data_IF_203775835861
#
_entry.id   IF_203775835861
#
_cell.length_a   1.000
_cell.length_b   1.000
_cell.length_c   1.000
_cell.angle_alpha   90.00
_cell.angle_beta   90.00
_cell.angle_gamma   90.00
#
_symmetry.space_group_name_H-M   'P 1'
#
loop_
_entity.id
_entity.type
_entity.pdbx_description
1 polymer ?
#
# COMPACT_ATOMS: atom_id res chain seq x y z
N UNK A 1 45.80 1.93 36.24
CA UNK A 1 46.07 3.37 35.51
C UNK A 1 45.70 3.36 34.16
N UNK A 2 44.11 3.67 33.48
CA UNK A 2 43.75 3.83 32.18
C UNK A 2 42.49 4.89 32.63
N UNK A 3 42.57 5.89 32.64
CA UNK A 3 41.53 6.87 32.87
C UNK A 3 41.65 7.43 31.43
N UNK A 4 40.37 7.17 30.66
CA UNK A 4 40.34 8.18 29.97
C UNK A 4 38.71 8.44 29.50
N UNK A 5 38.16 9.59 29.81
CA UNK A 5 36.40 9.84 29.84
C UNK A 5 36.13 10.40 28.53
N UNK A 6 35.65 10.20 27.78
CA UNK A 6 34.59 10.97 26.60
C UNK A 6 33.26 10.93 27.43
N UNK A 7 33.02 11.34 28.06
CA UNK A 7 31.56 12.43 28.27
C UNK A 7 30.93 12.73 26.58
N UNK A 8 30.54 12.52 25.82
CA UNK A 8 29.68 13.33 25.15
C UNK A 8 28.63 14.29 25.93
N UNK A 9 28.53 15.16 26.01
CA UNK A 9 27.49 16.26 26.46
C UNK A 9 26.58 15.77 25.01
N UNK A 10 25.96 15.31 25.52
CA UNK A 10 24.84 15.65 24.53
C UNK A 10 24.47 17.03 24.56
N UNK A 11 24.55 18.02 23.39
CA UNK A 11 24.20 19.19 23.34
C UNK A 11 22.43 19.57 23.07
N UNK A 12 21.45 19.40 23.95
CA UNK A 12 20.45 19.84 24.08
C UNK A 12 20.43 21.44 23.83
N UNK A 13 19.97 21.57 22.27
CA UNK A 13 20.04 22.52 21.87
C UNK A 13 18.96 23.12 22.28
N UNK A 14 18.70 23.93 23.50
CA UNK A 14 17.72 24.57 24.52
C UNK A 14 16.97 25.70 22.90
N UNK A 15 15.98 25.25 22.25
CA UNK A 15 15.06 26.02 21.10
C UNK A 15 14.60 26.96 22.40
N UNK A 16 15.26 27.75 23.23
CA UNK A 16 13.97 28.70 23.97
C UNK A 16 13.09 29.53 23.11
N UNK A 17 11.87 29.03 23.01
CA UNK A 17 10.74 30.26 22.97
C UNK A 17 9.76 29.35 22.08
N UNK A 18 9.53 28.28 21.69
CA UNK A 18 8.19 27.95 21.09
C UNK A 18 7.29 27.61 22.68
N UNK A 19 6.31 28.07 22.73
CA UNK A 19 5.09 27.53 23.53
C UNK A 19 4.46 25.94 22.92
N UNK A 20 4.65 25.01 23.66
CA UNK A 20 4.33 23.84 23.72
C UNK A 20 2.59 24.05 22.89
N UNK A 21 2.77 23.95 21.84
CA UNK A 21 0.88 23.61 21.59
C UNK A 21 0.14 22.66 21.67
N UNK A 22 0.71 21.61 22.11
CA UNK A 22 0.89 20.06 22.32
C UNK A 22 -0.43 19.92 23.52
N UNK A 23 -0.87 21.10 23.83
CA UNK A 23 -2.19 20.92 25.09
C UNK A 23 -3.68 21.47 24.21
N UNK A 24 -3.23 21.79 23.49
CA UNK A 24 -4.48 21.79 22.64
C UNK A 24 -5.14 20.25 22.22
N UNK A 25 -6.33 20.36 22.74
CA UNK A 25 -7.20 18.96 22.78
C UNK A 25 -7.56 18.60 20.88
N UNK A 26 -7.11 17.79 20.05
CA UNK A 26 -7.51 17.77 18.64
C UNK A 26 -8.85 17.63 18.52
N UNK A 27 -10.01 18.52 17.65
CA UNK A 27 -11.49 17.90 17.47
C UNK A 27 -11.07 17.00 16.44
N UNK A 28 -11.90 15.62 16.78
CA UNK A 28 -12.04 14.17 16.13
C UNK A 28 -13.26 14.29 15.09
N UNK A 29 -13.19 14.46 14.43
CA UNK A 29 -13.99 14.20 13.21
C UNK A 29 -14.86 13.23 13.79
N UNK A 30 -16.44 13.35 13.42
CA UNK A 30 -17.10 11.66 13.64
C UNK A 30 -17.15 10.62 12.40
N UNK A 31 -17.33 9.39 12.89
CA UNK A 31 -16.85 8.35 11.98
C UNK A 31 -17.41 8.44 10.66
N UNK A 32 -17.19 8.47 9.62
CA UNK A 32 -17.88 9.18 8.34
C UNK A 32 -18.74 7.56 7.66
N UNK A 33 -20.11 7.70 7.65
CA UNK A 33 -21.28 7.15 7.08
C UNK A 33 -21.17 7.13 5.27
N UNK A 34 -21.05 5.85 5.06
CA UNK A 34 -21.07 5.62 3.45
C UNK A 34 -20.27 5.35 2.64
N UNK A 35 -19.80 4.58 1.62
CA UNK A 35 -19.10 4.65 0.72
C UNK A 35 -19.78 4.39 -0.67
N UNK A 36 -18.41 5.27 -1.91
CA UNK A 36 -17.15 5.98 -1.22
C UNK A 36 -17.25 7.16 -0.45
N UNK A 37 -16.18 7.20 0.37
CA UNK A 37 -16.55 8.21 1.30
C UNK A 37 -15.85 9.81 0.41
N UNK A 38 -16.71 10.69 0.75
CA UNK A 38 -16.24 12.30 -0.37
C UNK A 38 -14.66 12.59 0.26
N UNK A 39 -14.39 13.47 -0.72
CA UNK A 39 -13.41 14.13 -0.35
C UNK A 39 -13.33 15.13 0.62
N UNK A 40 -12.84 15.74 1.37
CA UNK A 40 -12.62 16.55 2.52
C UNK A 40 -13.20 18.09 1.61
N UNK A 41 -13.67 18.69 2.53
CA UNK A 41 -14.64 20.15 1.99
C UNK A 41 -13.45 20.96 2.73
N UNK A 42 -13.92 22.04 2.82
CA UNK A 42 -13.19 23.58 3.22
C UNK A 42 -13.39 23.38 4.68
N UNK A 43 -14.56 23.01 4.92
CA UNK A 43 -15.01 22.81 6.99
C UNK A 43 -14.46 21.93 7.18
N UNK A 44 -14.14 20.56 6.47
CA UNK A 44 -13.51 19.58 6.94
C UNK A 44 -12.09 19.99 7.28
N UNK A 45 -11.01 20.66 5.93
CA UNK A 45 -9.93 21.05 6.14
C UNK A 45 -9.95 21.87 7.45
N UNK A 46 -10.66 23.25 7.65
CA UNK A 46 -11.15 24.47 8.67
C UNK A 46 -10.61 23.57 9.73
N UNK A 47 -12.12 22.70 10.14
CA UNK A 47 -11.85 22.40 11.36
C UNK A 47 -11.13 21.15 12.16
N UNK A 48 -10.48 20.57 10.92
CA UNK A 48 -9.99 19.10 11.37
C UNK A 48 -8.34 18.71 10.93
N UNK A 49 -7.85 19.51 9.46
CA UNK A 49 -6.55 19.26 8.96
C UNK A 49 -5.74 20.17 9.50
N UNK A 50 -6.19 21.60 9.58
CA UNK A 50 -5.40 23.14 9.87
C UNK A 50 -4.77 22.38 11.59
N UNK A 51 -5.85 22.24 12.14
CA UNK A 51 -5.26 21.58 13.61
C UNK A 51 -4.01 20.66 13.10
N UNK A 52 -4.72 19.76 12.67
CA UNK A 52 -3.19 18.67 12.78
C UNK A 52 -2.05 18.69 12.16
N UNK A 53 -1.79 19.93 11.37
CA UNK A 53 -0.95 20.99 11.18
C UNK A 53 0.37 21.19 12.30
N UNK A 54 -0.93 22.01 13.41
CA UNK A 54 0.02 22.27 14.47
C UNK A 54 0.52 20.68 15.22
N UNK A 55 -0.05 19.70 15.04
CA UNK A 55 0.49 18.33 15.56
C UNK A 55 1.51 17.68 14.70
N UNK A 56 2.40 18.12 13.72
CA UNK A 56 3.08 17.22 12.75
C UNK A 56 2.39 17.06 11.63
N UNK A 57 1.64 16.91 10.89
CA UNK A 57 0.84 16.45 10.16
C UNK A 57 0.82 17.23 9.28
N UNK A 58 0.68 16.55 7.86
CA UNK A 58 0.98 17.61 6.38
C UNK A 58 0.35 16.95 5.21
N UNK A 59 0.06 17.56 4.71
CA UNK A 59 -0.23 17.01 3.00
C UNK A 59 0.65 17.15 1.98
N UNK A 60 1.64 15.92 1.41
CA UNK A 60 2.68 15.54 0.47
C UNK A 60 1.82 14.87 -0.85
N UNK A 61 2.59 14.83 -1.83
CA UNK A 61 2.20 13.90 -2.79
C UNK A 61 3.11 13.04 -2.22
N UNK A 62 2.21 11.59 -3.08
CA UNK A 62 2.83 10.26 -2.79
C UNK A 62 2.83 9.72 -4.18
N UNK A 63 3.58 9.33 -4.85
CA UNK A 63 3.38 8.50 -6.17
C UNK A 63 2.63 7.17 -5.77
N UNK A 64 1.66 6.23 -6.24
CA UNK A 64 1.29 5.45 -6.52
C UNK A 64 1.00 5.13 -8.18
N UNK A 65 1.65 4.12 -8.21
CA UNK A 65 2.09 3.43 -9.80
C UNK A 65 2.21 4.58 -10.56
N UNK A 66 1.76 5.41 -11.51
CA UNK A 66 1.99 6.51 -12.79
C UNK A 66 1.06 7.24 -11.90
N UNK A 67 0.58 7.44 -11.11
CA UNK A 67 -0.29 8.75 -10.14
C UNK A 67 0.15 9.24 -9.34
N UNK A 68 0.29 10.43 -8.65
CA UNK A 68 0.65 11.34 -7.58
C UNK A 68 -0.78 11.80 -7.16
N UNK A 69 -0.56 10.76 -5.77
CA UNK A 69 -1.70 11.30 -5.00
C UNK A 69 -1.69 12.13 -3.64
N UNK A 70 -2.44 12.61 -3.01
CA UNK A 70 -2.33 13.60 -1.78
C UNK A 70 -2.25 12.40 -0.51
N UNK A 71 -1.77 12.66 0.06
CA UNK A 71 -1.78 11.61 0.88
C UNK A 71 -1.18 13.01 2.72
N UNK A 72 -1.82 12.12 3.67
CA UNK A 72 -1.50 12.67 5.20
C UNK A 72 -0.54 12.44 6.01
N UNK A 73 0.67 13.11 5.75
CA UNK A 73 2.32 12.26 6.25
C UNK A 73 2.30 12.54 7.67
N UNK A 74 3.02 11.75 8.66
CA UNK A 74 3.43 12.20 9.88
C UNK A 74 4.27 11.61 10.48
N UNK A 75 5.39 12.08 11.06
CA UNK A 75 6.56 11.65 11.69
C UNK A 75 6.93 11.97 13.21
N UNK A 76 7.55 10.30 13.74
CA UNK A 76 7.12 10.21 15.13
C UNK A 76 8.71 9.94 15.10
N UNK A 77 9.48 10.33 16.36
CA UNK A 77 10.65 9.89 16.70
C UNK A 77 11.11 9.80 18.65
N UNK A 78 11.16 9.03 18.32
CA UNK A 78 11.64 7.80 19.67
C UNK A 78 12.91 7.86 19.89
N UNK A 79 13.25 7.51 21.48
CA UNK A 79 14.62 7.62 21.89
C UNK A 79 14.82 5.73 21.54
N UNK A 80 14.18 4.84 21.50
CA UNK A 80 15.08 3.30 20.83
C UNK A 80 13.51 3.23 19.96
N UNK A 81 14.00 1.89 19.46
CA UNK A 81 13.11 0.85 18.95
C UNK A 81 12.13 0.23 19.93
N UNK A 82 12.14 0.00 21.16
CA UNK A 82 11.19 -1.10 21.54
C UNK A 82 9.88 0.60 22.12
N UNK A 83 9.95 1.87 22.16
CA UNK A 83 8.80 2.55 22.33
C UNK A 83 8.15 2.84 21.21
N UNK A 84 9.02 3.04 20.03
CA UNK A 84 8.72 2.88 18.84
C UNK A 84 7.37 1.82 17.75
N UNK A 85 7.70 0.50 18.45
CA UNK A 85 6.84 -0.75 18.54
C UNK A 85 5.94 -0.98 19.00
N UNK A 86 5.95 -0.43 20.77
CA UNK A 86 4.92 -0.27 21.48
C UNK A 86 3.49 0.44 20.52
N UNK A 87 4.58 2.19 20.09
CA UNK A 87 3.30 2.55 19.90
C UNK A 87 2.84 2.31 18.29
N UNK A 88 3.75 1.28 18.13
CA UNK A 88 3.31 1.10 16.31
C UNK A 88 1.94 -0.30 16.36
N UNK A 89 2.11 -0.52 17.37
CA UNK A 89 0.85 -1.58 17.92
C UNK A 89 -0.17 -1.02 18.01
N UNK A 90 0.21 0.07 19.40
CA UNK A 90 -1.53 0.92 19.42
C UNK A 90 -2.14 1.30 18.13
N UNK A 91 -1.31 2.02 17.00
CA UNK A 91 -1.56 1.91 15.90
C UNK A 91 -2.48 0.91 15.02
N UNK A 92 -1.99 -0.53 15.00
CA UNK A 92 -2.63 -1.64 14.80
C UNK A 92 -3.83 -2.06 15.35
N UNK A 93 -4.12 -1.71 16.91
CA UNK A 93 -5.56 -1.55 17.27
C UNK A 93 -6.40 -0.92 17.07
N UNK A 94 -5.99 0.50 16.39
CA UNK A 94 -6.40 1.48 15.66
C UNK A 94 -7.42 1.57 14.36
N UNK A 95 -6.45 0.81 13.49
CA UNK A 95 -6.27 0.31 12.48
C UNK A 95 -7.77 -0.31 12.39
N UNK A 96 -7.85 -1.60 13.58
CA UNK A 96 -8.80 -2.85 13.24
C UNK A 96 -9.89 -1.69 13.59
N UNK A 97 -10.07 -1.24 14.53
CA UNK A 97 -11.10 -0.63 15.24
C UNK A 97 -11.65 0.60 14.02
N UNK A 98 -11.13 1.04 13.58
CA UNK A 98 -11.45 2.46 12.80
C UNK A 98 -11.99 2.10 11.20
N UNK A 99 -11.45 0.46 11.22
CA UNK A 99 -11.40 -0.27 9.64
C UNK A 99 -10.93 1.01 8.79
N UNK A 100 -9.81 1.07 8.81
CA UNK A 100 -8.83 2.32 7.71
C UNK A 100 -7.34 1.93 8.03
N UNK A 101 -7.23 1.63 7.26
CA UNK A 101 -5.62 0.87 6.65
C UNK A 101 -4.78 2.41 5.96
N UNK A 102 -3.93 2.80 6.63
CA UNK A 102 -3.10 3.44 6.73
C UNK A 102 -2.27 3.07 5.22
N UNK A 103 -2.18 3.67 4.20
CA UNK A 103 -1.24 3.18 2.78
C UNK A 103 0.72 2.82 3.12
N UNK A 104 1.24 3.48 4.38
CA UNK A 104 2.12 2.67 4.60
C UNK A 104 2.55 3.39 6.07
N UNK A 105 3.06 2.25 6.88
CA UNK A 105 3.51 2.67 8.03
C UNK A 105 5.24 2.38 8.01
N UNK A 106 5.92 3.21 7.99
CA UNK A 106 7.48 2.61 8.01
C UNK A 106 8.14 2.82 9.58
N UNK A 107 8.75 2.19 9.88
CA UNK A 107 9.80 1.90 11.10
C UNK A 107 10.85 2.03 10.79
N UNK A 108 11.95 2.93 10.78
CA UNK A 108 13.28 2.98 10.72
C UNK A 108 14.23 2.99 11.80
N UNK A 109 14.96 2.32 12.31
CA UNK A 109 15.69 2.10 13.66
C UNK A 109 17.20 2.54 12.69
N UNK A 110 17.95 3.28 13.87
CA UNK A 110 19.21 4.12 13.93
C UNK A 110 19.76 3.99 15.09
N UNK A 111 21.23 4.86 15.56
CA UNK A 111 21.98 4.76 16.84
C UNK A 111 21.56 5.76 17.52
N UNK A 112 20.79 6.40 17.14
CA UNK A 112 20.35 8.11 17.69
C UNK A 112 18.93 8.26 18.11
N UNK A 113 18.35 6.83 17.51
CA UNK A 113 16.98 6.60 17.65
C UNK A 113 16.22 5.51 16.77
N UNK A 114 14.76 5.86 17.32
CA UNK A 114 13.91 5.15 16.27
C UNK A 114 13.30 5.94 15.33
N UNK A 115 12.15 6.23 14.13
CA UNK A 115 11.63 6.91 13.30
C UNK A 115 10.57 6.41 12.78
N UNK A 116 9.27 6.48 13.17
CA UNK A 116 7.58 5.83 12.55
C UNK A 116 7.55 7.28 11.70
N UNK A 117 7.71 6.78 10.76
CA UNK A 117 6.48 7.53 9.56
C UNK A 117 5.55 7.04 9.20
N UNK A 118 4.34 7.58 8.87
CA UNK A 118 3.27 7.07 8.69
C UNK A 118 2.32 8.24 7.09
N UNK A 119 2.02 7.35 6.41
CA UNK A 119 1.55 8.19 5.18
C UNK A 119 -0.24 7.59 5.18
N UNK A 120 -1.44 8.23 5.19
CA UNK A 120 -2.75 7.75 5.30
C UNK A 120 -2.97 8.50 3.62
N UNK A 121 -4.03 7.82 3.18
CA UNK A 121 -4.54 8.31 1.96
C UNK A 121 -5.94 7.21 1.93
N UNK A 122 -7.43 7.45 1.62
CA UNK A 122 -8.14 6.31 1.42
C UNK A 122 -8.34 6.07 -0.43
N UNK A 123 -7.99 4.84 -0.17
CA UNK A 123 -7.92 4.55 -1.79
C UNK A 123 -8.96 4.30 -2.70
N UNK A 124 -10.47 4.47 -1.68
CA UNK A 124 -11.42 4.49 -3.43
C UNK A 124 -12.41 5.89 -2.34
N UNK A 125 -11.64 7.20 -2.26
CA UNK A 125 -12.43 8.45 -1.92
C UNK A 125 -13.27 8.75 -3.56
N UNK A 126 -14.59 9.68 -3.12
CA UNK A 126 -15.38 10.24 -4.03
C UNK A 126 -14.82 11.89 -4.54
N UNK A 127 -14.03 11.94 -4.87
CA UNK A 127 -13.52 13.50 -5.60
C UNK A 127 -15.03 14.30 -6.63
N UNK A 128 -14.44 15.81 -5.87
CA UNK A 128 -15.38 16.60 -6.35
C UNK A 128 -15.71 16.55 -7.61
N UNK A 129 -16.54 16.59 -8.59
CA UNK A 129 -17.20 16.80 -9.54
C UNK A 129 -16.46 17.78 -10.15
N UNK A 130 -14.98 18.14 -10.93
CA UNK A 130 -14.27 19.10 -12.00
C UNK A 130 -14.84 19.23 -12.70
N UNK A 131 -15.35 18.80 -13.72
CA UNK A 131 -15.99 18.69 -15.09
C UNK A 131 -16.97 18.20 -15.36
N UNK A 132 -18.17 18.40 -16.15
CA UNK A 132 -19.13 18.17 -16.81
C UNK A 132 -18.97 16.58 -17.17
N UNK A 133 -18.07 16.03 -17.90
CA UNK A 133 -17.84 14.85 -18.09
C UNK A 133 -17.17 13.90 -17.40
N UNK A 134 -17.09 13.97 -16.20
CA UNK A 134 -17.01 13.53 -15.01
C UNK A 134 -18.14 12.31 -14.28
N UNK A 135 -17.93 11.42 -15.02
CA UNK A 135 -19.16 9.99 -14.61
C UNK A 135 -18.80 9.61 -12.74
N UNK A 136 -19.38 9.01 -12.57
CA UNK A 136 -19.33 9.21 -10.93
C UNK A 136 -18.34 7.68 -11.01
N UNK A 137 -18.58 6.82 -12.04
CA UNK A 137 -17.61 5.37 -12.16
C UNK A 137 -16.30 5.77 -12.14
N UNK A 138 -15.79 7.13 -12.64
CA UNK A 138 -14.40 8.02 -13.01
C UNK A 138 -14.00 8.50 -11.40
N UNK A 139 -14.68 8.64 -10.93
CA UNK A 139 -14.67 9.66 -9.74
C UNK A 139 -14.07 9.34 -8.15
N UNK A 140 -14.08 7.51 -8.47
CA UNK A 140 -13.33 6.77 -7.37
C UNK A 140 -12.07 6.78 -7.58
N UNK A 141 -11.49 7.74 -6.90
CA UNK A 141 -9.96 7.52 -6.83
C UNK A 141 -9.67 7.45 -5.07
N UNK A 142 -7.58 7.43 -5.42
CA UNK A 142 -7.11 7.67 -4.29
C UNK A 142 -7.56 9.27 -3.52
N UNK A 143 -7.56 9.70 -1.98
CA UNK A 143 -7.17 11.04 -2.08
C UNK A 143 -7.62 11.23 -0.20
N UNK A 144 -7.49 12.14 -0.08
CA UNK A 144 -7.72 12.74 1.45
C UNK A 144 -9.41 12.90 1.60
N UNK A 145 -9.65 11.86 2.59
CA UNK A 145 -10.79 12.28 2.92
C UNK A 145 -11.46 12.43 4.86
N UNK A 146 -12.74 12.55 5.53
CA UNK A 146 -12.68 12.59 6.66
C UNK A 146 -12.22 10.97 7.34
N UNK A 147 -12.47 10.12 6.83
CA UNK A 147 -11.42 8.65 7.42
C UNK A 147 -9.96 9.11 7.77
N UNK A 148 -8.99 9.87 6.92
CA UNK A 148 -8.21 9.98 7.05
C UNK A 148 -7.72 11.31 7.82
N UNK A 149 -8.69 12.23 8.29
CA UNK A 149 -8.00 13.00 8.74
C UNK A 149 -8.37 12.20 10.86
N UNK A 150 -9.80 11.67 10.81
CA UNK A 150 -10.48 11.04 11.84
C UNK A 150 -9.19 10.02 12.38
N UNK A 151 -8.25 9.29 11.70
CA UNK A 151 -7.43 8.02 11.93
C UNK A 151 -5.70 9.21 12.21
N UNK A 152 -5.40 10.53 11.45
CA UNK A 152 -4.59 11.14 12.26
C UNK A 152 -4.77 11.79 13.49
N UNK A 153 -5.77 12.21 13.80
CA UNK A 153 -6.29 12.91 15.12
C UNK A 153 -6.27 11.80 16.44
N UNK A 154 -6.92 10.60 15.48
CA UNK A 154 -6.85 9.65 16.50
C UNK A 154 -5.28 8.98 17.26
N UNK A 155 -4.39 9.06 16.27
CA UNK A 155 -3.03 8.78 16.22
C UNK A 155 -2.14 9.53 17.22
N UNK A 156 -2.44 10.87 16.52
CA UNK A 156 -1.78 12.15 17.62
C UNK A 156 -2.51 12.02 18.94
N UNK A 157 -3.61 11.55 19.61
CA UNK A 157 -4.35 11.41 20.58
C UNK A 157 -3.10 10.34 21.15
N UNK A 158 -3.17 9.28 20.58
CA UNK A 158 -2.14 8.31 21.03
C UNK A 158 -0.99 8.70 21.62
N UNK A 159 -0.04 9.46 21.21
CA UNK A 159 1.31 9.96 21.24
C UNK A 159 1.28 11.15 21.89
N UNK A 160 1.43 10.87 23.64
CA UNK A 160 1.52 11.80 24.87
C UNK A 160 2.93 12.45 24.74
N UNK A 161 3.70 11.80 23.79
CA UNK A 161 5.33 12.74 24.00
C UNK A 161 5.41 13.87 23.76
N UNK A 162 5.35 15.02 24.85
CA UNK A 162 5.99 16.27 24.65
C UNK A 162 6.85 17.03 24.13
N UNK A 163 7.56 16.00 23.06
CA UNK A 163 8.49 16.70 21.98
C UNK A 163 7.47 17.03 20.31
N UNK A 164 7.35 18.43 20.56
CA UNK A 164 7.37 18.94 18.72
C UNK A 164 8.75 17.45 18.04
N UNK A 165 7.89 17.15 17.01
CA UNK A 165 9.13 16.69 15.98
C UNK A 165 10.02 17.32 15.69
N UNK A 166 11.46 17.27 15.68
CA UNK A 166 12.67 18.37 15.41
C UNK A 166 11.95 18.16 13.45
N UNK A 167 11.57 19.67 13.45
CA UNK A 167 10.69 20.27 12.50
C UNK A 167 11.43 20.61 11.34
N UNK A 168 12.85 20.10 11.15
CA UNK A 168 13.34 20.36 9.90
C UNK A 168 12.83 19.94 8.48
N UNK A 169 11.79 19.51 8.68
CA UNK A 169 10.77 18.67 7.91
C UNK A 169 9.49 19.64 8.19
N UNK A 170 9.56 20.90 7.26
CA UNK A 170 8.44 21.47 7.30
C UNK A 170 8.47 22.73 6.04
N UNK A 171 8.08 22.15 4.49
CA UNK A 171 8.24 23.12 3.89
C UNK A 171 7.41 24.01 3.47
N UNK A 172 5.79 24.19 4.47
CA UNK A 172 4.88 25.08 5.02
C UNK A 172 4.22 24.68 6.13
N UNK A 173 4.90 25.65 7.23
CA UNK A 173 4.08 25.76 8.23
C UNK A 173 2.80 26.86 8.23
N UNK A 174 2.90 27.31 6.75
CA UNK A 174 1.65 28.26 6.26
C UNK A 174 0.63 27.15 5.82
N UNK A 175 -0.70 27.38 7.18
CA UNK A 175 -2.27 26.82 6.16
C UNK A 175 -2.64 27.69 5.15
N UNK A 176 -2.65 26.62 3.51
CA UNK A 176 -2.46 27.12 2.27
C UNK A 176 -3.90 27.92 2.34
N UNK A 177 -4.17 28.70 1.68
CA UNK A 177 -5.93 29.66 1.40
C UNK A 177 -6.24 27.83 0.85
N UNK A 178 -7.70 27.81 1.24
CA UNK A 178 -8.45 26.55 0.79
C UNK A 178 -8.28 26.20 -0.94
N UNK A 179 -8.53 28.01 -2.01
CA UNK A 179 -8.53 27.54 -3.09
C UNK A 179 -6.55 27.06 -3.30
N UNK A 180 -6.03 27.25 -3.25
CA UNK A 180 -4.68 27.19 -3.19
C UNK A 180 -4.24 25.19 -2.80
N UNK A 181 -4.91 25.20 -1.98
CA UNK A 181 -5.07 23.33 -1.69
C UNK A 181 -5.92 22.76 -2.39
N UNK A 182 -6.96 23.15 -2.77
CA UNK A 182 -7.91 22.45 -4.11
C UNK A 182 -7.28 22.39 -5.31
N UNK A 183 -6.25 23.79 -5.46
CA UNK A 183 -5.13 23.66 -6.65
C UNK A 183 -4.62 22.43 -6.75
N UNK A 184 -3.95 22.51 -5.66
CA UNK A 184 -2.62 21.37 -5.66
C UNK A 184 -3.19 19.77 -5.36
N UNK A 185 -4.27 19.67 -4.60
CA UNK A 185 -5.05 18.49 -4.65
C UNK A 185 -5.44 17.77 -6.10
N UNK A 186 -5.58 18.41 -6.86
CA UNK A 186 -6.10 18.43 -8.29
C UNK A 186 -5.28 18.44 -9.09
N UNK A 187 -4.12 19.06 -8.55
CA UNK A 187 -2.89 18.82 -9.89
C UNK A 187 -2.20 17.71 -9.66
N UNK A 188 -2.09 16.79 -8.61
CA UNK A 188 -1.95 15.90 -8.39
C UNK A 188 -2.80 14.32 -8.88
N UNK A 189 -4.11 14.72 -8.47
CA UNK A 189 -4.64 13.62 -8.69
C UNK A 189 -5.07 13.27 -10.37
N UNK A 190 -4.50 14.52 -11.46
CA UNK A 190 -4.41 14.43 -12.59
C UNK A 190 -3.91 13.24 -12.79
N UNK A 191 -4.26 12.21 -13.69
CA UNK A 191 -3.18 11.35 -14.60
C UNK A 191 -2.55 12.15 -15.35
N UNK A 192 -0.70 12.66 -14.41
CA UNK A 192 -0.22 12.82 -15.68
C UNK A 192 -0.34 11.81 -16.18
N UNK A 193 -0.22 12.36 -17.82
CA UNK A 193 0.28 11.83 -19.03
C UNK A 193 1.28 10.54 -19.03
N UNK A 194 1.34 9.61 -18.75
CA UNK A 194 2.60 8.37 -18.64
C UNK A 194 3.29 9.13 -19.55
N UNK A 195 4.51 9.88 -19.37
CA UNK A 195 4.85 10.36 -20.09
C UNK A 195 5.07 9.49 -21.65
N UNK A 196 4.61 10.34 -22.28
CA UNK A 196 4.06 9.21 -23.84
C UNK A 196 5.29 8.85 -24.27
N UNK A 197 5.09 7.49 -24.04
CA UNK A 197 6.47 6.11 -24.68
C UNK A 197 6.93 6.94 -25.58
N UNK A 198 7.23 7.86 -26.12
CA UNK A 198 8.08 8.33 -26.91
C UNK A 198 9.46 8.46 -26.55
N UNK A 199 9.93 7.23 -27.12
CA UNK A 199 11.44 7.25 -27.71
C UNK A 199 12.28 8.08 -26.41
N UNK A 200 12.24 7.32 -25.04
CA UNK A 200 14.17 7.44 -24.79
C UNK A 200 14.88 7.59 -26.30
N UNK A 201 15.28 8.78 -26.38
CA UNK A 201 16.40 8.82 -27.80
C UNK A 201 17.53 7.90 -27.64
N UNK A 202 17.49 6.76 -26.11
CA UNK A 202 18.63 6.03 -26.27
C UNK A 202 18.01 4.32 -27.00
N UNK A 203 16.48 4.31 -27.23
CA UNK A 203 16.15 3.13 -27.45
C UNK A 203 15.80 3.10 -29.33
N UNK A 204 16.68 3.34 -29.53
CA UNK A 204 16.91 3.03 -31.44
C UNK A 204 16.13 1.58 -31.22
N UNK A 205 15.48 1.20 -32.26
CA UNK A 205 15.04 -0.26 -31.99
C UNK A 205 16.32 -1.08 -32.59
N UNK A 206 16.53 -2.20 -32.06
CA UNK A 206 17.80 -3.11 -32.54
C UNK A 206 17.63 -3.64 -33.59
N UNK A 207 16.36 -3.65 -34.34
CA UNK A 207 16.19 -4.40 -35.91
C UNK A 207 16.45 -3.63 -36.81
N UNK A 208 14.98 -2.17 -36.60
CA UNK A 208 15.46 -1.00 -37.78
C UNK A 208 15.91 0.40 -37.66
N UNK A 209 16.75 0.15 -36.47
CA UNK A 209 17.33 1.88 -35.82
C UNK A 209 15.68 3.30 -35.59
N UNK A 210 14.89 2.91 -36.06
CA UNK A 210 14.06 3.57 -35.55
C UNK A 210 13.29 4.13 -34.45
N UNK A 211 12.96 5.08 -34.28
CA UNK A 211 12.74 5.58 -32.65
C UNK A 211 11.55 4.63 -31.96
N UNK A 212 11.70 3.49 -32.11
CA UNK A 212 10.59 2.96 -30.75
C UNK A 212 11.28 1.61 -30.35
N UNK A 213 10.28 1.08 -29.79
CA UNK A 213 10.90 -0.79 -28.84
C UNK A 213 10.80 -1.89 -29.82
N UNK A 214 12.08 -2.38 -29.43
CA UNK A 214 12.28 -3.48 -30.76
C UNK A 214 11.11 -4.14 -30.74
N UNK A 215 10.52 -4.28 -29.41
CA UNK A 215 9.13 -5.17 -29.60
C UNK A 215 7.91 -4.69 -30.67
N UNK A 216 7.93 -3.44 -30.69
CA UNK A 216 6.83 -3.00 -31.41
C UNK A 216 7.44 -2.39 -32.75
N UNK A 217 8.16 -2.80 -33.52
CA UNK A 217 8.73 -3.16 -34.80
C UNK A 217 8.40 -4.03 -35.34
N UNK A 218 7.54 -3.34 -36.37
CA UNK A 218 6.81 -4.43 -37.35
C UNK A 218 7.77 -4.75 -38.52
N UNK A 219 8.79 -4.43 -38.99
CA UNK A 219 9.36 -5.17 -39.78
C UNK A 219 10.62 -6.02 -39.06
N UNK A 220 10.73 -5.88 -37.47
CA UNK A 220 11.45 -7.02 -36.56
C UNK A 220 11.09 -8.42 -37.53
N UNK A 221 9.87 -9.11 -37.86
CA UNK A 221 9.70 -10.28 -38.32
C UNK A 221 10.02 -10.84 -39.66
N UNK A 222 10.68 -9.87 -40.31
CA UNK A 222 11.17 -10.29 -41.77
C UNK A 222 12.90 -9.98 -41.82
N UNK A 223 13.42 -9.54 -40.44
CA UNK A 223 14.86 -9.82 -39.97
C UNK A 223 15.09 -10.69 -39.67
N UNK A 224 16.38 -11.25 -39.81
CA UNK A 224 17.16 -12.25 -39.48
C UNK A 224 17.57 -11.70 -37.70
N UNK A 225 17.17 -12.27 -37.22
CA UNK A 225 17.48 -11.93 -35.49
C UNK A 225 18.99 -11.81 -35.09
N UNK A 226 19.42 -10.92 -34.67
CA UNK A 226 21.56 -11.30 -34.16
C UNK A 226 21.05 -12.53 -33.20
N UNK A 227 22.39 -13.38 -32.89
CA UNK A 227 22.43 -14.13 -31.88
C UNK A 227 22.57 -13.16 -30.31
N UNK A 228 21.33 -13.79 -29.59
CA UNK A 228 21.12 -12.82 -28.23
C UNK A 228 22.21 -13.12 -27.11
N UNK A 229 22.33 -11.93 -26.57
CA UNK A 229 23.76 -11.84 -25.68
C UNK A 229 23.62 -12.60 -24.51
N UNK A 230 21.98 -13.10 -24.06
CA UNK A 230 21.77 -14.10 -22.85
C UNK A 230 21.95 -15.63 -22.71
N UNK A 231 21.20 -16.08 -24.24
CA UNK A 231 21.21 -17.61 -24.45
C UNK A 231 21.79 -17.80 -26.01
N UNK A 232 22.46 -17.35 -26.24
CA UNK A 232 23.35 -17.30 -27.42
C UNK A 232 22.33 -17.97 -28.92
N UNK A 233 21.19 -18.30 -28.64
CA UNK A 233 20.47 -18.22 -29.46
C UNK A 233 19.73 -17.49 -30.72
N UNK A 234 19.21 -17.69 -31.91
CA UNK A 234 18.70 -16.49 -33.02
C UNK A 234 17.86 -16.01 -32.66
N UNK A 235 17.44 -14.93 -32.20
CA UNK A 235 16.33 -13.91 -31.78
C UNK A 235 16.56 -12.88 -31.23
N UNK A 236 15.53 -11.73 -31.17
CA UNK A 236 15.91 -10.49 -30.81
C UNK A 236 15.64 -10.28 -28.97
N UNK A 237 16.49 -10.24 -28.46
CA UNK A 237 16.85 -9.84 -27.01
C UNK A 237 15.07 -9.93 -26.04
N UNK A 238 14.38 -8.90 -26.67
CA UNK A 238 13.18 -8.95 -25.79
C UNK A 238 12.04 -10.41 -26.27
N UNK A 239 13.03 -11.02 -27.52
CA UNK A 239 11.72 -12.41 -27.53
C UNK A 239 12.62 -13.71 -26.95
N UNK A 240 13.71 -12.96 -26.05
CA UNK A 240 14.48 -14.28 -24.90
C UNK A 240 13.92 -15.44 -24.33
N UNK A 241 13.91 -16.21 -24.29
CA UNK A 241 12.95 -17.11 -23.49
C UNK A 241 13.44 -17.02 -22.17
N UNK A 242 14.77 -16.83 -21.67
CA UNK A 242 15.51 -16.92 -20.53
C UNK A 242 15.37 -15.87 -19.60
N UNK A 243 15.24 -14.40 -20.86
CA UNK A 243 14.75 -13.21 -20.00
C UNK A 243 13.32 -13.39 -19.54
N UNK A 244 11.91 -13.73 -20.36
CA UNK A 244 11.15 -14.12 -19.89
C UNK A 244 10.92 -15.18 -18.91
N UNK A 245 11.46 -16.28 -18.69
CA UNK A 245 10.92 -16.70 -17.37
C UNK A 245 11.90 -16.08 -16.29
N UNK A 246 12.87 -15.38 -16.55
CA UNK A 246 13.57 -14.83 -15.24
C UNK A 246 12.11 -13.65 -14.97
N UNK A 247 11.66 -12.63 -15.48
CA UNK A 247 10.82 -11.65 -15.18
C UNK A 247 9.30 -12.30 -15.11
N UNK A 248 9.28 -13.53 -15.64
CA UNK A 248 7.72 -14.37 -14.50
C UNK A 248 8.19 -14.74 -13.16
N UNK A 249 9.51 -15.49 -13.26
CA UNK A 249 9.58 -16.08 -11.50
C UNK A 249 9.84 -15.48 -10.70
N UNK A 250 10.45 -13.84 -10.87
CA UNK A 250 10.90 -12.92 -10.39
C UNK A 250 12.99 -13.70 -9.86
N UNK A 251 13.03 -14.75 -10.47
CA UNK A 251 14.59 -15.60 -10.46
C UNK A 251 15.27 -14.25 -11.35
N UNK A 252 16.34 -14.29 -10.76
CA UNK A 252 17.81 -14.00 -11.91
C UNK A 252 18.47 -14.64 -13.11
N UNK A 253 18.95 -13.95 -13.65
CA UNK A 253 19.03 -14.37 -15.03
C UNK A 253 20.37 -15.82 -14.72
N UNK A 254 21.13 -15.78 -14.31
CA UNK A 254 21.85 -17.13 -13.55
C UNK A 254 21.13 -18.62 -12.74
N UNK A 255 20.39 -17.84 -12.36
CA UNK A 255 19.51 -18.86 -11.54
C UNK A 255 18.23 -19.49 -12.75
N UNK A 256 18.16 -18.69 -13.78
CA UNK A 256 17.10 -19.54 -15.18
C UNK A 256 18.07 -20.51 -16.00
N UNK A 257 19.48 -19.88 -16.01
CA UNK A 257 20.77 -20.45 -16.82
C UNK A 257 21.07 -21.71 -16.39
N UNK A 258 20.62 -22.58 -15.21
CA UNK A 258 21.42 -23.72 -14.63
C UNK A 258 22.04 -24.40 -15.44
N UNK A 259 23.40 -24.64 -15.88
CA UNK A 259 23.47 -25.56 -16.55
C UNK A 259 23.17 -26.76 -15.75
N UNK A 260 22.55 -27.86 -16.83
CA UNK A 260 22.78 -29.13 -16.68
C UNK A 260 24.19 -29.80 -17.34
N UNK A 261 25.12 -30.17 -16.34
CA UNK A 261 26.37 -30.47 -15.99
C UNK A 261 26.92 -31.06 -17.29
N UNK A 262 26.53 -31.06 -18.43
CA UNK A 262 26.76 -31.91 -20.01
C UNK A 262 26.22 -31.24 -21.06
N UNK A 263 25.77 -30.26 -20.47
CA UNK A 263 25.30 -29.21 -22.22
C UNK A 263 24.26 -29.68 -22.70
N UNK A 264 23.43 -30.65 -22.59
CA UNK A 264 22.30 -30.59 -23.34
C UNK A 264 21.27 -30.46 -22.81
N UNK A 265 20.10 -29.88 -23.29
CA UNK A 265 19.17 -29.30 -23.24
C UNK A 265 18.32 -30.78 -22.99
N UNK A 266 18.10 -31.76 -22.25
CA UNK A 266 17.05 -32.46 -21.80
C UNK A 266 15.20 -32.05 -21.51
N UNK A 267 14.73 -32.12 -22.37
CA UNK A 267 13.27 -31.66 -20.81
C UNK A 267 13.15 -32.83 -20.06
N UNK A 268 12.49 -32.47 -18.61
CA UNK A 268 11.66 -33.33 -18.04
C UNK A 268 11.84 -34.65 -18.69
N UNK A 269 12.25 -35.83 -17.31
CA UNK A 269 12.29 -37.11 -17.99
C UNK A 269 10.82 -38.04 -18.01
N UNK A 270 9.65 -36.92 -17.57
CA UNK A 270 8.31 -37.33 -17.50
C UNK A 270 7.79 -36.29 -17.20
N UNK A 271 6.46 -36.15 -17.21
CA UNK A 271 5.22 -35.36 -16.69
C UNK A 271 5.36 -35.12 -15.34
N UNK A 272 5.03 -34.01 -14.63
CA UNK A 272 5.33 -33.40 -13.15
C UNK A 272 4.59 -34.72 -12.46
N UNK A 273 4.77 -35.67 -11.37
CA UNK A 273 3.68 -36.43 -10.82
C UNK A 273 2.95 -35.61 -10.02
N UNK A 274 2.99 -34.54 -9.89
CA UNK A 274 2.13 -33.89 -8.67
C UNK A 274 0.92 -33.00 -9.33
N UNK A 275 1.29 -33.11 -11.01
CA UNK A 275 0.66 -32.51 -11.53
C UNK A 275 -0.02 -32.42 -12.90
N UNK A 276 1.06 -33.87 -13.12
CA UNK A 276 1.25 -34.09 -14.95
C UNK A 276 1.55 -32.87 -15.98
N UNK A 277 2.24 -31.52 -15.38
CA UNK A 277 2.90 -30.61 -16.57
C UNK A 277 4.00 -30.78 -16.77
N UNK A 278 4.73 -30.14 -18.02
CA UNK A 278 5.82 -30.42 -18.23
C UNK A 278 7.10 -29.61 -17.49
N UNK A 279 7.60 -29.66 -15.75
CA UNK A 279 8.31 -28.81 -15.40
C UNK A 279 8.80 -30.18 -14.27
N UNK A 280 10.11 -30.09 -14.05
CA UNK A 280 10.38 -30.28 -12.84
C UNK A 280 9.87 -30.39 -11.30
N UNK A 281 9.94 -31.69 -10.82
CA UNK A 281 9.09 -32.00 -9.48
C UNK A 281 9.72 -30.28 -8.29
N UNK A 282 10.60 -30.09 -8.56
CA UNK A 282 10.79 -28.67 -7.37
C UNK A 282 10.73 -27.43 -7.71
N UNK A 283 9.14 -27.41 -9.04
CA UNK A 283 9.45 -26.47 -9.31
C UNK A 283 7.64 -26.41 -9.62
N UNK A 284 7.13 -27.55 -9.03
CA UNK A 284 5.80 -27.65 -9.42
C UNK A 284 5.24 -26.89 -7.94
N UNK A 285 4.06 -26.03 -8.77
CA UNK A 285 3.23 -25.12 -8.26
C UNK A 285 2.44 -25.10 -7.43
N UNK A 286 1.76 -26.98 -7.68
CA UNK A 286 0.39 -27.48 -6.80
C UNK A 286 1.13 -27.86 -5.18
N UNK A 287 0.18 -27.73 -4.77
CA UNK A 287 0.77 -27.67 -3.26
C UNK A 287 0.45 -29.33 -3.45
N UNK A 288 1.34 -30.26 -2.64
CA UNK A 288 1.71 -31.36 -2.65
C UNK A 288 1.06 -31.76 -1.68
N UNK A 289 -0.20 -32.51 -2.15
CA UNK A 289 -1.20 -33.32 -1.47
C UNK A 289 -0.62 -34.10 -0.54
N UNK A 290 -0.71 -33.75 1.55
CA UNK A 290 0.25 -35.02 1.98
C UNK A 290 -0.15 -36.27 2.08
N UNK A 291 0.79 -37.16 1.96
CA UNK A 291 0.33 -38.38 1.68
C UNK A 291 -0.96 -39.04 2.66
N UNK A 292 -1.10 -38.42 2.80
CA UNK A 292 -2.26 -38.94 3.86
C UNK A 292 -4.02 -38.49 3.55
N UNK A 293 -3.86 -37.36 2.72
CA UNK A 293 -5.17 -36.63 2.45
C UNK A 293 -6.67 -37.39 2.29
N UNK A 294 -6.37 -38.51 1.55
CA UNK A 294 -7.67 -39.36 1.55
C UNK A 294 -8.59 -40.42 3.07
N UNK A 295 -7.45 -40.67 3.99
CA UNK A 295 -7.39 -40.96 5.14
C UNK A 295 -8.11 -39.86 6.36
N UNK A 296 -7.88 -38.59 5.99
CA UNK A 296 -8.19 -37.55 6.80
C UNK A 296 -9.72 -37.24 6.11
N UNK A 297 -10.46 -37.20 5.15
CA UNK A 297 -11.33 -36.56 4.44
C UNK A 297 -12.90 -37.46 4.61
N UNK A 298 -12.16 -39.17 5.12
CA UNK A 298 -13.38 -39.87 5.93
C UNK A 298 -13.40 -39.55 7.40
N UNK A 299 -14.56 -38.18 7.64
CA UNK A 299 -14.75 -37.95 8.70
C UNK A 299 -16.42 -38.66 8.75
N UNK A 300 -16.76 -39.23 9.91
CA UNK A 300 -17.83 -40.35 10.02
C UNK A 300 -18.86 -38.99 10.09
N UNK A 301 -19.90 -39.41 8.95
CA UNK A 301 -21.36 -38.06 8.44
C UNK A 301 -22.33 -38.43 10.38
N UNK A 302 -21.85 -36.83 10.73
CA UNK A 302 -22.91 -37.55 11.86
C UNK A 302 -24.50 -37.33 11.90
N UNK A 303 -24.87 -38.64 11.87
CA UNK A 303 -26.46 -38.70 11.86
C UNK A 303 -27.00 -37.55 12.48
N UNK A 304 -28.15 -36.75 11.13
CA UNK A 304 -28.82 -35.39 11.40
C UNK A 304 -29.78 -36.46 12.56
N UNK A 305 -29.95 -35.00 13.83
CA UNK A 305 -30.94 -35.74 14.86
C UNK A 305 -32.39 -35.36 13.95
N UNK A 306 -33.16 -35.60 14.63
CA UNK A 306 -34.81 -35.00 14.26
C UNK A 306 -34.93 -33.81 14.82
N UNK A 307 -35.22 -32.86 13.82
CA UNK A 307 -35.44 -31.54 14.47
C UNK A 307 -37.25 -31.66 14.62
N UNK A 308 -37.63 -31.19 15.74
CA UNK A 308 -38.42 -31.06 16.44
C UNK A 308 -39.58 -29.56 16.03
N UNK A 309 -40.36 -29.91 15.16
CA UNK A 309 -41.33 -29.10 14.20
C UNK A 309 -42.18 -27.61 15.53
N UNK A 310 -42.47 -28.72 16.47
CA UNK A 310 -43.46 -28.23 17.48
C UNK A 310 -42.89 -26.78 18.13
N UNK A 311 -41.54 -26.47 18.29
CA UNK A 311 -41.54 -25.29 18.89
C UNK A 311 -41.56 -24.34 18.08
N UNK A 312 -41.41 -23.91 16.81
CA UNK A 312 -41.03 -23.16 15.97
C UNK A 312 -42.50 -22.28 16.01
N UNK A 313 -43.80 -23.21 16.17
CA UNK A 313 -45.04 -22.70 15.52
C UNK A 313 -45.69 -21.58 17.15
N UNK A 314 -45.00 -21.93 18.44
CA UNK A 314 -46.02 -21.38 19.28
C UNK A 314 -44.46 -19.54 20.02
N UNK A 315 -43.78 -19.37 19.52
CA UNK A 315 -42.86 -18.29 19.28
C UNK A 315 -43.40 -17.49 18.15
N UNK A 316 -44.10 -17.72 17.41
CA UNK A 316 -45.28 -17.28 16.20
C UNK A 316 -46.22 -16.66 16.63
N UNK A 317 -46.70 -17.14 17.22
CA UNK A 317 -48.56 -16.63 17.70
C UNK A 317 -48.18 -16.15 19.42
N UNK A 318 -47.08 -15.77 20.11
CA UNK A 318 -47.09 -14.76 21.50
C UNK A 318 -46.80 -13.15 20.71
N UNK A 319 -45.93 -13.70 20.01
CA UNK A 319 -45.75 -12.45 19.61
C UNK A 319 -46.75 -11.72 18.41
N UNK A 320 -47.90 -11.77 18.21
CA UNK A 320 -49.28 -11.00 18.38
C UNK A 320 -49.79 -10.36 18.93
N UNK A 321 -49.33 -10.68 20.14
CA UNK A 321 -50.86 -10.15 21.34
C UNK A 321 -50.04 -9.30 21.95
N UNK A 322 -48.90 -8.46 22.26
CA UNK A 322 -48.56 -7.35 22.31
C UNK A 322 -48.76 -5.74 21.61
N UNK A 323 -49.81 -6.19 20.75
CA UNK A 323 -49.99 -5.05 20.11
C UNK A 323 -50.77 -3.75 19.88
N UNK A 324 -51.85 -4.29 20.74
CA UNK A 324 -53.50 -3.38 20.60
C UNK A 324 -54.13 -3.30 22.00
N UNK A 325 -53.27 -1.96 23.08
CA UNK A 325 -53.80 -1.78 23.86
C UNK A 325 -53.24 0.06 24.00
N UNK A 326 -53.61 0.77 23.29
CA UNK A 326 -53.85 2.51 23.45
C UNK A 326 -54.53 2.98 22.40
N UNK A 327 -55.95 3.63 23.11
CA UNK A 327 -56.43 4.30 22.44
C UNK A 327 -57.25 5.19 23.86
#
# INVERSE_FOLDING_TARGET
>A
MFTLRLSRRCVQRHVSGRRLLSDVSLPIPAKPKGWPTPWITEDDATNFLFPLYAHGWYIAPVRSDAVQIAALLCRFDFPSFKPAAAFTKDIFDLIETERHHPRWLNISHSTTGSTLKICSTTDSALRPQWDAADTTDNRALAGLTLRDLRFAALVSSLHTSPGPPDHEFNPSSSRPPWAELCTTLRSWSTPQEAPKKGSNPRFTCAACAGPHQTSDCAVRHSLTPPRCTVCKGLHWRVDCPILKTAQRTGLTISQVKRPVRDGSFEPPPAPCPNCGGDHWKVDCRVPQAPPNLLERLALPIPNPEPINLETVELDRILAKKDGNETA
#
